data_IF_607131987989
#
_entry.id   IF_607131987989
#
_cell.length_a   1.000
_cell.length_b   1.000
_cell.length_c   1.000
_cell.angle_alpha   90.00
_cell.angle_beta   90.00
_cell.angle_gamma   90.00
#
_symmetry.space_group_name_H-M   'P 1'
#
loop_
_entity.id
_entity.type
_entity.pdbx_description
1 polymer ?
#
# COMPACT_ATOMS: atom_id res chain seq x y z
N UNK A 1 8.68 -18.27 1.26
CA UNK A 1 8.91 -17.38 0.30
C UNK A 1 7.88 -16.18 0.67
N UNK A 2 8.47 -15.28 0.50
CA UNK A 2 7.69 -13.92 1.27
C UNK A 2 6.92 -13.62 0.11
N UNK A 3 6.24 -13.71 -0.11
CA UNK A 3 5.02 -12.61 -0.99
C UNK A 3 4.95 -11.22 -1.31
N UNK A 4 4.41 -10.47 -1.92
CA UNK A 4 4.06 -9.11 -2.57
C UNK A 4 2.97 -8.66 -0.91
N UNK A 5 2.10 -9.92 -0.56
CA UNK A 5 1.71 -8.95 0.83
C UNK A 5 2.13 -9.09 2.18
N UNK A 6 2.66 -10.38 2.05
CA UNK A 6 3.74 -10.36 3.36
C UNK A 6 4.63 -8.72 3.79
N UNK A 7 5.10 -8.40 2.53
CA UNK A 7 6.25 -7.09 2.11
C UNK A 7 5.12 -6.15 2.90
N UNK A 8 4.03 -5.83 2.43
CA UNK A 8 3.03 -4.91 2.51
C UNK A 8 2.46 -5.06 4.16
N UNK A 9 2.53 -5.65 4.64
CA UNK A 9 1.91 -6.03 6.06
C UNK A 9 3.01 -5.92 6.93
N UNK A 10 4.40 -6.20 6.57
CA UNK A 10 5.66 -5.63 6.83
C UNK A 10 5.51 -4.34 7.70
N UNK A 11 5.19 -3.27 6.26
CA UNK A 11 5.22 -2.18 6.26
C UNK A 11 4.54 -1.40 6.70
N UNK A 12 3.27 -2.17 6.72
CA UNK A 12 1.88 -1.43 7.52
C UNK A 12 2.34 -1.24 8.98
N UNK A 13 3.22 -2.33 9.49
CA UNK A 13 3.33 -2.38 10.81
C UNK A 13 4.61 -1.38 11.61
N UNK A 14 5.70 -0.52 10.31
CA UNK A 14 6.85 0.33 10.31
C UNK A 14 5.71 1.73 10.27
N UNK A 15 4.92 1.66 9.69
CA UNK A 15 4.45 3.16 9.53
C UNK A 15 3.18 3.43 9.61
N UNK A 16 2.88 2.67 10.85
CA UNK A 16 1.70 3.10 12.02
C UNK A 16 0.20 2.75 10.73
N UNK A 17 0.33 2.23 9.27
CA UNK A 17 -1.25 2.48 8.42
C UNK A 17 -1.90 0.63 9.27
N UNK A 18 -3.08 0.99 9.61
CA UNK A 18 -3.85 -0.18 9.46
C UNK A 18 -4.08 -0.96 7.88
N UNK A 19 -3.64 -0.25 7.07
CA UNK A 19 -3.79 -0.86 5.65
C UNK A 19 -3.39 -0.29 4.58
N UNK A 20 -2.30 -1.30 4.06
CA UNK A 20 -1.29 -0.64 2.70
C UNK A 20 -2.11 -1.35 1.49
N UNK A 21 -1.65 -0.99 0.93
CA UNK A 21 -1.50 -1.53 -0.41
C UNK A 21 -0.55 -0.59 -1.47
N UNK A 22 -0.43 -1.86 -2.47
CA UNK A 22 0.63 -1.16 -3.58
C UNK A 22 0.20 -0.28 -4.75
N UNK A 23 0.83 0.81 -5.22
CA UNK A 23 0.63 1.62 -6.36
C UNK A 23 -0.04 0.95 -7.58
N UNK A 24 0.21 -0.36 -7.42
CA UNK A 24 0.05 -1.16 -8.73
C UNK A 24 -1.86 -1.96 -8.79
N UNK A 25 -2.24 -2.33 -7.30
CA UNK A 25 -3.44 -2.62 -7.15
C UNK A 25 -4.33 -1.13 -7.16
N UNK A 26 -3.70 -0.08 -6.23
CA UNK A 26 -4.33 1.11 -6.54
C UNK A 26 -4.80 0.94 -7.37
N UNK A 27 -4.09 1.22 -8.52
CA UNK A 27 -4.54 1.93 -9.88
C UNK A 27 -5.92 0.93 -10.70
N UNK A 28 -5.86 -0.43 -9.96
CA UNK A 28 -7.08 -1.10 -10.48
C UNK A 28 -8.21 -1.57 -9.07
N UNK A 29 -7.81 -0.85 -8.61
CA UNK A 29 -9.44 -0.52 -7.37
C UNK A 29 -10.23 1.08 -7.40
N UNK A 30 -11.33 0.23 -7.76
CA UNK A 30 -12.28 1.78 -7.34
C UNK A 30 -12.39 2.13 -5.77
N UNK A 31 -11.76 2.88 -5.08
CA UNK A 31 -11.89 3.26 -3.86
C UNK A 31 -13.22 3.58 -3.28
N UNK A 32 -13.81 3.52 -2.56
CA UNK A 32 -15.22 4.15 -1.77
C UNK A 32 -14.77 5.68 -1.42
N UNK A 33 -15.70 6.01 -1.20
CA UNK A 33 -15.66 7.83 -1.43
C UNK A 33 -15.52 8.06 -0.29
N UNK A 34 -15.77 7.11 0.82
CA UNK A 34 -15.31 7.50 2.01
C UNK A 34 -13.74 7.01 2.53
N UNK A 35 -12.99 6.61 1.63
CA UNK A 35 -11.94 6.17 2.13
C UNK A 35 -10.33 7.01 0.95
N UNK A 36 -9.46 6.97 1.54
CA UNK A 36 -8.57 7.93 0.86
C UNK A 36 -7.23 6.97 0.80
N UNK A 37 -6.53 7.53 -0.43
CA UNK A 37 -5.11 6.50 -0.49
C UNK A 37 -3.43 7.73 0.05
N UNK A 38 -2.89 7.70 0.74
CA UNK A 38 -1.33 8.45 1.18
C UNK A 38 -0.78 8.17 0.82
N UNK A 39 0.12 8.39 0.04
CA UNK A 39 1.61 7.83 -0.32
C UNK A 39 2.33 7.58 1.25
N UNK A 40 2.68 6.52 1.67
CA UNK A 40 3.27 6.14 2.66
C UNK A 40 5.01 5.80 2.20
N UNK A 41 4.89 5.56 0.69
CA UNK A 41 6.36 5.47 0.34
C UNK A 41 6.87 4.73 -0.50
N UNK A 42 7.73 3.62 -0.52
CA UNK A 42 8.62 2.75 -1.92
C UNK A 42 9.17 1.31 -0.97
N UNK A 43 8.62 0.27 -1.82
CA UNK A 43 8.84 -0.75 -1.84
C UNK A 43 9.64 -2.01 -2.76
N UNK A 44 10.73 -2.40 -2.05
CA UNK A 44 11.61 -3.75 -3.19
C UNK A 44 10.83 -4.94 -2.90
N UNK A 45 9.89 -5.29 -3.79
CA UNK A 45 9.92 -6.49 -3.88
C UNK A 45 10.35 -7.44 -4.80
N UNK A 46 10.79 -8.44 -4.16
CA UNK A 46 11.41 -9.77 -4.86
C UNK A 46 11.23 -10.31 -6.09
N UNK A 47 11.53 -10.14 -7.46
CA UNK A 47 10.73 -10.44 -8.20
C UNK A 47 10.04 -9.22 -9.46
N UNK A 48 10.35 -8.04 -8.70
CA UNK A 48 9.70 -6.99 -9.37
C UNK A 48 11.39 -5.74 -9.27
N UNK A 49 12.22 -5.92 -10.48
CA UNK A 49 13.08 -4.93 -10.72
C UNK A 49 12.38 -3.28 -10.43
N UNK A 50 11.99 -2.83 -10.55
CA UNK A 50 11.16 -1.61 -9.70
C UNK A 50 10.68 -1.38 -8.73
N UNK A 51 10.96 -0.18 -7.52
CA UNK A 51 10.80 0.17 -6.61
C UNK A 51 9.12 -0.10 -7.13
N UNK A 52 7.97 -0.28 -5.95
CA UNK A 52 6.43 -0.16 -5.90
C UNK A 52 6.16 0.87 -4.89
N UNK A 53 5.65 2.09 -5.57
CA UNK A 53 5.05 2.87 -4.31
C UNK A 53 3.68 2.09 -3.29
N UNK A 54 4.11 2.56 -1.82
CA UNK A 54 2.87 1.96 -1.36
C UNK A 54 1.78 2.72 -0.52
N UNK A 55 0.58 2.74 -0.06
CA UNK A 55 -0.34 4.28 -0.30
C UNK A 55 -0.99 3.30 1.11
N UNK A 56 -1.02 4.38 2.06
CA UNK A 56 -1.65 3.53 3.55
C UNK A 56 -3.10 4.07 2.96
N UNK A 57 -4.03 3.12 3.28
CA UNK A 57 -5.84 3.57 3.01
C UNK A 57 -6.21 3.62 4.81
N UNK A 58 -7.26 4.77 4.51
CA UNK A 58 -7.61 5.53 5.42
C UNK A 58 -8.94 5.91 5.37
N UNK A 59 -10.35 6.20 6.17
CA UNK A 59 -11.30 6.98 5.97
C UNK A 59 -11.00 8.37 6.01
N UNK A 60 -11.27 9.00 4.75
CA UNK A 60 -11.75 10.45 4.44
C UNK A 60 -12.18 11.20 5.38
N UNK A 61 -12.17 12.40 5.64
CA UNK A 61 -12.26 12.88 7.18
C UNK A 61 -12.90 14.17 6.35
N UNK A 62 -13.38 14.10 5.02
CA UNK A 62 -14.28 15.60 4.25
C UNK A 62 -15.69 15.58 5.31
#
# INVERSE_FOLDING_TARGET
MLNTAARLQEYAKRTGFDLVVSGTLLERLALPPAIEATVCGELELRGKAARVAAYGLGRSVR
#
